data_IF_023463377615
#
_entry.id   IF_023463377615
#
_cell.length_a   1.000
_cell.length_b   1.000
_cell.length_c   1.000
_cell.angle_alpha   90.00
_cell.angle_beta   90.00
_cell.angle_gamma   90.00
#
_symmetry.space_group_name_H-M   'P 1'
#
loop_
_entity.id
_entity.type
_entity.pdbx_description
1 polymer ?
#
# COMPACT_ATOMS: atom_id res chain seq x y z
N UNK A 1 -17.89 20.19 34.63
CA UNK A 1 -18.52 21.06 33.72
C UNK A 1 -18.84 20.17 32.58
N UNK A 2 -19.85 18.70 32.33
CA UNK A 2 -19.78 18.29 31.05
C UNK A 2 -20.78 19.30 30.04
N UNK A 3 -20.11 18.76 28.77
CA UNK A 3 -21.28 19.48 27.81
C UNK A 3 -21.56 18.57 26.74
N UNK A 4 -22.78 18.16 27.62
CA UNK A 4 -23.75 17.45 26.96
C UNK A 4 -24.76 18.17 25.49
N UNK A 5 -23.80 17.82 24.20
CA UNK A 5 -24.20 18.02 22.95
C UNK A 5 -25.84 17.46 22.36
N UNK A 6 -26.71 18.54 22.85
CA UNK A 6 -27.71 18.04 22.36
C UNK A 6 -27.95 17.49 20.78
N UNK A 7 -28.76 16.17 20.81
CA UNK A 7 -29.22 15.42 19.41
C UNK A 7 -30.04 16.41 18.92
N UNK A 8 -30.16 16.62 17.59
CA UNK A 8 -30.66 17.23 16.93
C UNK A 8 -32.02 16.35 16.53
N UNK A 9 -33.47 16.22 16.53
CA UNK A 9 -34.62 16.20 16.17
C UNK A 9 -34.83 16.30 14.53
N UNK A 10 -35.73 15.88 13.72
CA UNK A 10 -36.49 16.03 12.43
C UNK A 10 -35.58 16.20 11.34
N UNK A 11 -35.31 14.64 10.36
CA UNK A 11 -35.33 15.03 8.96
C UNK A 11 -36.05 13.18 8.19
N UNK A 12 -37.41 13.00 9.03
CA UNK A 12 -38.24 12.35 8.61
C UNK A 12 -39.05 12.93 7.67
N UNK A 13 -38.42 13.41 6.07
CA UNK A 13 -39.23 12.94 4.83
C UNK A 13 -39.73 11.88 4.40
N UNK A 14 -40.60 12.01 3.94
CA UNK A 14 -40.47 10.28 3.15
C UNK A 14 -39.32 10.06 2.41
N UNK A 15 -38.61 9.01 2.32
CA UNK A 15 -37.59 8.97 1.11
C UNK A 15 -38.27 8.41 -0.01
N UNK A 16 -38.18 9.44 -1.04
CA UNK A 16 -38.85 9.14 -1.99
C UNK A 16 -37.93 8.12 -2.36
N UNK A 17 -38.15 6.53 -2.17
CA UNK A 17 -37.30 5.05 -2.61
C UNK A 17 -37.54 5.74 -4.35
N UNK A 18 -36.56 5.97 -4.84
CA UNK A 18 -36.40 5.60 -6.40
C UNK A 18 -36.89 4.20 -6.29
N UNK A 19 -37.57 3.93 -7.32
CA UNK A 19 -38.39 2.57 -6.97
C UNK A 19 -37.24 1.60 -7.87
N UNK A 20 -36.50 1.43 -7.02
CA UNK A 20 -35.70 0.04 -7.41
C UNK A 20 -35.85 -0.81 -8.01
N UNK A 21 -36.20 -0.64 -9.38
CA UNK A 21 -36.66 -1.86 -10.16
C UNK A 21 -36.34 -3.20 -10.05
N UNK A 22 -36.98 -4.02 -9.20
CA UNK A 22 -36.11 -5.25 -8.83
C UNK A 22 -35.73 -5.90 -10.03
N UNK A 23 -34.80 -6.21 -10.18
CA UNK A 23 -33.52 -7.21 -11.30
C UNK A 23 -34.25 -8.17 -11.54
N UNK A 24 -35.28 -8.55 -12.59
CA UNK A 24 -36.20 -9.46 -12.92
C UNK A 24 -34.90 -11.05 -13.37
N UNK A 25 -35.16 -11.90 -13.46
CA UNK A 25 -34.77 -13.06 -13.64
C UNK A 25 -34.59 -13.00 -14.69
N UNK A 26 -35.55 -12.71 -16.08
CA UNK A 26 -35.48 -12.20 -17.39
C UNK A 26 -34.94 -11.64 -17.67
N UNK A 27 -34.44 -10.45 -17.20
CA UNK A 27 -33.60 -9.44 -17.57
C UNK A 27 -31.92 -10.00 -17.46
N UNK A 28 -31.61 -10.29 -16.51
CA UNK A 28 -30.45 -10.87 -16.29
C UNK A 28 -30.42 -12.20 -17.52
N UNK A 29 -31.16 -13.23 -17.84
CA UNK A 29 -31.36 -13.76 -19.05
C UNK A 29 -30.82 -13.11 -20.08
N UNK A 30 -31.10 -12.64 -20.43
CA UNK A 30 -31.02 -11.89 -21.83
C UNK A 30 -29.02 -11.21 -22.04
N UNK A 31 -28.71 -11.00 -20.52
CA UNK A 31 -26.80 -10.72 -20.95
C UNK A 31 -26.52 -11.86 -20.91
N UNK A 32 -26.96 -13.35 -20.31
CA UNK A 32 -26.56 -14.18 -20.60
C UNK A 32 -26.67 -15.42 -21.68
N UNK A 33 -28.09 -15.41 -22.31
CA UNK A 33 -27.96 -15.80 -23.16
C UNK A 33 -26.98 -16.17 -24.51
N UNK A 34 -26.87 -17.45 -24.95
CA UNK A 34 -26.06 -17.75 -25.87
C UNK A 34 -24.41 -17.19 -25.80
N UNK A 35 -24.06 -17.26 -24.37
CA UNK A 35 -22.73 -17.14 -24.15
C UNK A 35 -22.28 -18.50 -22.99
N UNK A 36 -20.59 -18.46 -23.14
CA UNK A 36 -20.38 -19.58 -22.29
C UNK A 36 -20.57 -19.04 -20.67
N UNK A 37 -20.18 -20.07 -20.15
CA UNK A 37 -20.64 -19.89 -18.55
C UNK A 37 -19.17 -19.41 -17.96
N UNK A 38 -17.90 -19.30 -18.12
CA UNK A 38 -16.76 -18.45 -18.28
C UNK A 38 -17.11 -16.99 -18.42
N UNK A 39 -18.06 -16.62 -19.08
CA UNK A 39 -18.11 -15.14 -19.13
C UNK A 39 -19.36 -14.98 -17.78
N UNK A 40 -19.35 -15.44 -17.07
CA UNK A 40 -20.78 -15.58 -15.89
C UNK A 40 -20.51 -14.31 -15.30
N UNK A 41 -19.59 -14.10 -14.61
CA UNK A 41 -19.17 -12.83 -14.30
C UNK A 41 -19.21 -11.58 -14.84
N UNK A 42 -18.50 -11.42 -15.98
CA UNK A 42 -18.26 -10.28 -17.18
C UNK A 42 -19.82 -10.40 -17.41
N UNK A 43 -20.80 -10.94 -17.27
CA UNK A 43 -22.23 -10.54 -17.82
C UNK A 43 -23.02 -10.04 -16.81
N UNK A 44 -22.96 -10.89 -15.57
CA UNK A 44 -23.60 -10.34 -14.36
C UNK A 44 -23.07 -8.84 -14.17
N UNK A 45 -21.61 -8.40 -14.35
CA UNK A 45 -21.36 -7.20 -13.98
C UNK A 45 -21.77 -6.11 -15.09
N UNK A 46 -21.72 -6.95 -16.12
CA UNK A 46 -22.71 -5.89 -17.51
C UNK A 46 -24.10 -5.67 -17.00
N UNK A 47 -24.60 -6.67 -16.66
CA UNK A 47 -26.24 -6.35 -15.96
C UNK A 47 -26.16 -4.90 -14.80
N UNK A 48 -24.82 -5.77 -13.97
CA UNK A 48 -25.19 -4.30 -13.03
C UNK A 48 -24.88 -3.19 -13.16
N UNK A 49 -23.95 -3.19 -13.85
CA UNK A 49 -23.45 -1.58 -14.75
C UNK A 49 -24.81 -0.63 -15.39
N UNK A 50 -25.52 -1.89 -16.11
CA UNK A 50 -27.09 -1.45 -17.28
C UNK A 50 -27.83 -1.18 -15.86
N UNK A 51 -28.21 -1.48 -15.30
CA UNK A 51 -29.30 -1.22 -13.78
C UNK A 51 -29.01 -0.28 -13.02
N UNK A 52 -27.61 -0.02 -13.28
CA UNK A 52 -27.40 1.43 -12.22
C UNK A 52 -26.88 2.20 -13.08
N UNK A 53 -27.11 2.29 -14.16
CA UNK A 53 -26.71 3.18 -15.16
C UNK A 53 -28.53 3.43 -15.80
N UNK A 54 -29.22 2.55 -15.54
CA UNK A 54 -30.46 2.99 -15.97
C UNK A 54 -30.53 2.89 -17.73
N UNK A 55 -29.87 2.12 -18.32
CA UNK A 55 -29.33 2.02 -19.73
C UNK A 55 -30.89 0.69 -20.18
N UNK A 56 -31.80 1.38 -21.44
CA UNK A 56 -32.57 0.82 -22.11
C UNK A 56 -32.00 -1.16 -22.32
N UNK A 57 -32.71 -1.74 -22.51
CA UNK A 57 -32.14 -3.27 -22.48
C UNK A 57 -31.97 -3.49 -24.22
N UNK A 58 -31.69 -2.58 -24.72
CA UNK A 58 -31.18 -2.50 -26.42
C UNK A 58 -30.12 -3.61 -26.37
N UNK A 59 -30.13 -4.56 -27.97
CA UNK A 59 -28.64 -4.79 -28.16
C UNK A 59 -27.06 -4.06 -28.19
N UNK A 60 -27.38 -3.03 -28.53
CA UNK A 60 -26.59 -2.16 -28.43
C UNK A 60 -25.71 -1.91 -27.08
N UNK A 61 -26.98 -1.13 -26.08
CA UNK A 61 -26.65 -0.86 -24.65
C UNK A 61 -26.31 -2.03 -23.65
N UNK A 62 -26.18 -3.56 -24.28
CA UNK A 62 -26.01 -4.78 -23.79
C UNK A 62 -24.30 -4.71 -23.80
N UNK A 63 -23.86 -4.50 -25.14
CA UNK A 63 -22.96 -4.58 -25.91
C UNK A 63 -22.07 -3.52 -25.27
N UNK A 64 -22.48 -2.35 -25.14
CA UNK A 64 -21.66 -1.19 -24.42
C UNK A 64 -21.36 -1.38 -23.11
N UNK A 65 -22.23 -1.97 -21.89
CA UNK A 65 -22.38 -2.11 -20.68
C UNK A 65 -21.25 -3.52 -20.85
N UNK A 66 -21.65 -4.24 -21.66
CA UNK A 66 -20.13 -5.79 -20.99
C UNK A 66 -19.03 -4.73 -21.87
N UNK A 67 -18.28 -4.10 -22.72
CA UNK A 67 -17.41 -3.72 -22.34
C UNK A 67 -16.90 -2.68 -21.40
N UNK A 68 -17.88 -1.60 -21.21
CA UNK A 68 -17.48 -1.26 -19.41
C UNK A 68 -16.94 -2.26 -18.47
N UNK A 69 -17.64 -3.35 -18.54
CA UNK A 69 -17.51 -4.53 -17.58
C UNK A 69 -16.48 -5.48 -17.50
N UNK A 70 -15.97 -5.64 -18.58
CA UNK A 70 -14.49 -6.07 -19.19
C UNK A 70 -13.48 -5.08 -18.56
N UNK A 71 -13.49 -4.02 -19.26
CA UNK A 71 -12.57 -2.89 -18.62
C UNK A 71 -12.60 -2.55 -17.24
N UNK A 72 -13.74 -2.36 -16.65
CA UNK A 72 -13.40 -2.69 -14.89
C UNK A 72 -12.97 -3.72 -14.11
N UNK A 73 -13.58 -4.63 -15.14
CA UNK A 73 -12.92 -6.38 -14.37
C UNK A 73 -11.28 -5.83 -14.40
N UNK A 74 -10.50 -5.95 -15.68
CA UNK A 74 -9.62 -5.58 -16.01
C UNK A 74 -8.47 -4.66 -15.38
N UNK A 75 -9.07 -3.38 -15.05
CA UNK A 75 -8.40 -2.83 -14.33
C UNK A 75 -8.16 -3.11 -12.80
N UNK A 76 -9.71 -3.83 -12.48
CA UNK A 76 -9.53 -4.05 -10.95
C UNK A 76 -8.73 -5.23 -11.03
N UNK A 77 -8.80 -6.04 -11.50
CA UNK A 77 -7.64 -7.58 -11.12
C UNK A 77 -6.35 -7.14 -11.54
N UNK A 78 -6.04 -6.09 -12.57
CA UNK A 78 -4.32 -5.67 -12.45
C UNK A 78 -3.73 -4.42 -11.44
N UNK A 79 -4.65 -3.99 -10.37
CA UNK A 79 -4.94 -2.92 -9.25
C UNK A 79 -5.14 -4.13 -8.21
N UNK A 80 -5.23 -5.31 -8.17
CA UNK A 80 -5.17 -6.41 -7.16
C UNK A 80 -4.10 -7.26 -7.41
N UNK A 81 -3.60 -7.84 -8.41
CA UNK A 81 -2.06 -8.45 -8.33
C UNK A 81 -1.06 -7.27 -8.34
N UNK A 82 -1.28 -5.84 -8.75
CA UNK A 82 0.10 -4.94 -8.16
C UNK A 82 0.01 -4.94 -6.62
N UNK A 83 -1.10 -4.52 -6.08
CA UNK A 83 -1.41 -4.78 -4.49
C UNK A 83 -1.06 -5.76 -3.68
N UNK A 84 -1.16 -7.23 -4.42
CA UNK A 84 -0.86 -8.65 -4.29
C UNK A 84 0.48 -8.96 -4.09
N UNK A 85 1.78 -8.63 -4.83
CA UNK A 85 2.83 -8.53 -5.41
C UNK A 85 3.62 -7.55 -4.13
N UNK A 86 3.04 -6.58 -4.40
CA UNK A 86 4.20 -5.41 -3.27
C UNK A 86 3.71 -6.05 -1.72
N UNK A 87 1.95 -6.66 -1.33
CA UNK A 87 2.18 -7.54 -0.36
C UNK A 87 3.28 -8.14 0.06
N UNK A 88 3.23 -9.43 -1.04
CA UNK A 88 4.30 -10.51 -1.13
C UNK A 88 6.12 -10.09 -1.11
N UNK A 89 6.17 -8.82 -1.32
CA UNK A 89 7.37 -8.14 -1.45
C UNK A 89 7.79 -7.93 0.35
N UNK A 90 6.65 -7.45 0.76
CA UNK A 90 6.93 -6.68 1.86
C UNK A 90 7.13 -7.73 3.12
N UNK A 91 6.44 -8.55 2.84
CA UNK A 91 6.54 -10.04 3.81
C UNK A 91 7.43 -10.72 3.44
N UNK A 92 7.95 -11.06 2.24
CA UNK A 92 9.27 -11.70 1.73
C UNK A 92 10.39 -10.64 2.31
N UNK A 93 10.88 -9.28 2.63
CA UNK A 93 11.90 -8.73 2.97
C UNK A 93 11.65 -8.39 4.33
N UNK A 94 10.69 -8.96 5.00
CA UNK A 94 10.14 -8.50 5.94
C UNK A 94 10.99 -10.17 7.21
N UNK A 95 10.62 -11.21 6.15
CA UNK A 95 11.21 -12.18 6.70
C UNK A 95 12.80 -12.72 6.64
N UNK A 96 13.07 -12.28 5.65
CA UNK A 96 14.93 -11.90 5.40
C UNK A 96 15.17 -11.12 6.14
N UNK A 97 14.97 -10.18 6.85
CA UNK A 97 15.36 -8.85 7.82
C UNK A 97 14.72 -9.75 9.07
N UNK A 98 14.48 -10.45 9.44
CA UNK A 98 14.10 -11.03 10.46
C UNK A 98 14.96 -12.47 10.78
N UNK A 99 15.22 -12.67 9.54
CA UNK A 99 16.44 -14.07 9.47
C UNK A 99 18.00 -13.72 9.71
N UNK A 100 18.27 -11.92 9.44
CA UNK A 100 19.40 -11.59 9.85
C UNK A 100 19.96 -11.20 11.08
N UNK A 101 21.00 -11.33 11.53
CA UNK A 101 21.04 -10.55 13.17
C UNK A 101 20.88 -9.30 13.33
N UNK A 102 20.30 -9.28 14.21
CA UNK A 102 19.83 -7.86 14.38
C UNK A 102 20.86 -6.39 14.49
N UNK A 103 21.36 -5.50 13.59
CA UNK A 103 22.32 -4.87 13.33
C UNK A 103 22.81 -4.57 14.72
N UNK A 104 23.89 -4.14 15.07
CA UNK A 104 23.88 -3.00 16.63
C UNK A 104 23.26 -2.02 16.39
N UNK A 105 22.46 -1.71 17.34
CA UNK A 105 21.81 -0.83 17.61
C UNK A 105 22.85 0.82 17.83
N UNK A 106 21.96 2.09 18.04
CA UNK A 106 22.79 2.94 18.02
C UNK A 106 23.27 3.09 19.48
N UNK A 107 23.21 2.67 20.25
CA UNK A 107 23.85 2.80 21.63
C UNK A 107 25.16 2.12 21.25
N UNK A 108 25.41 0.66 20.66
CA UNK A 108 26.73 -0.42 20.29
C UNK A 108 27.07 1.27 19.58
N UNK A 109 26.76 1.22 18.35
CA UNK A 109 27.73 2.12 17.34
C UNK A 109 28.26 3.54 18.14
N UNK A 110 27.29 4.26 19.22
CA UNK A 110 27.89 5.40 20.07
C UNK A 110 28.81 5.36 20.80
N UNK A 111 28.90 3.95 21.80
CA UNK A 111 29.86 3.17 22.66
C UNK A 111 31.09 2.91 21.70
N UNK A 112 31.34 1.93 20.58
CA UNK A 112 32.11 1.98 19.63
C UNK A 112 33.09 3.47 19.35
N UNK A 113 32.06 4.35 18.92
CA UNK A 113 32.88 5.47 18.61
C UNK A 113 33.28 6.04 20.02
N UNK A 114 32.75 5.77 21.20
CA UNK A 114 33.70 6.57 22.80
C UNK A 114 34.92 6.15 22.75
N UNK A 115 34.64 4.57 22.53
CA UNK A 115 36.14 3.87 23.13
C UNK A 115 37.03 4.27 22.10
N UNK A 116 36.71 4.64 20.75
CA UNK A 116 37.63 5.01 19.69
C UNK A 116 37.86 6.33 19.92
N UNK A 117 37.31 7.48 20.08
CA UNK A 117 38.12 9.04 20.75
C UNK A 117 38.35 8.67 21.90
N UNK A 118 38.26 7.66 23.22
CA UNK A 118 39.29 7.47 24.03
C UNK A 118 40.20 7.34 23.92
N UNK A 119 40.63 6.04 22.83
CA UNK A 119 41.80 5.34 22.87
C UNK A 119 42.61 6.58 22.15
N UNK A 120 42.12 7.25 20.57
CA UNK A 120 42.73 8.68 20.22
C UNK A 120 43.51 8.94 20.97
N UNK A 121 42.08 10.31 21.95
CA UNK A 121 42.43 11.14 22.94
C UNK A 121 43.85 10.30 23.43
N UNK A 122 43.73 9.39 24.41
CA UNK A 122 44.76 8.96 25.01
C UNK A 122 46.44 8.82 24.33
N UNK A 123 46.29 8.15 23.08
CA UNK A 123 47.07 8.31 22.29
C UNK A 123 48.03 9.50 22.20
N UNK A 124 46.99 10.48 21.69
CA UNK A 124 47.21 11.98 21.35
C UNK A 124 47.74 12.55 22.78
N UNK A 125 47.66 12.52 24.23
CA UNK A 125 47.54 12.80 24.90
C UNK A 125 49.29 12.08 25.65
N UNK A 126 48.87 10.68 25.41
CA UNK A 126 50.55 10.25 25.44
C UNK A 126 51.55 10.99 24.94
N UNK A 127 51.42 10.81 23.44
CA UNK A 127 52.52 11.80 22.39
C UNK A 127 53.04 13.42 22.84
N UNK A 128 51.77 14.27 23.52
CA UNK A 128 51.84 15.39 24.09
C UNK A 128 52.87 15.53 25.29
N UNK A 129 52.84 14.46 25.84
CA UNK A 129 53.69 14.22 26.99
C UNK A 129 54.96 13.64 26.86
N UNK A 130 55.04 13.13 25.18
CA UNK A 130 57.02 12.81 25.01
C UNK A 130 56.94 13.31 23.39
N UNK A 131 56.98 15.00 23.79
CA UNK A 131 57.67 15.86 22.58
C UNK A 131 58.90 15.13 22.20
N UNK A 132 59.78 14.65 22.29
CA UNK A 132 60.75 14.31 21.84
C UNK A 132 60.50 13.47 20.55
N UNK A 133 60.07 12.36 21.01
CA UNK A 133 59.28 11.02 20.25
C UNK A 133 58.66 12.27 18.67
N UNK A 134 57.86 12.87 19.00
CA UNK A 134 57.24 13.93 18.15
C UNK A 134 57.77 14.69 17.08
N UNK A 135 58.96 15.18 17.41
CA UNK A 135 60.17 15.82 16.95
C UNK A 135 61.14 14.59 16.43
N UNK A 136 60.96 13.29 16.58
CA UNK A 136 62.08 12.60 15.71
C UNK A 136 61.34 11.72 14.77
N UNK A 137 59.78 11.99 14.94
CA UNK A 137 58.90 11.79 13.50
C UNK A 137 58.63 12.73 13.00
N UNK A 138 58.45 14.03 13.18
CA UNK A 138 58.50 14.79 12.09
C UNK A 138 59.60 15.53 11.58
N UNK A 139 60.46 14.80 11.88
CA UNK A 139 62.37 15.45 11.53
C UNK A 139 62.17 13.99 10.37
N UNK A 140 61.54 12.97 10.46
CA UNK A 140 61.83 11.78 9.46
C UNK A 140 60.93 11.45 8.47
N UNK A 141 59.42 12.47 8.60
CA UNK A 141 58.46 13.10 7.73
C UNK A 141 58.65 14.25 6.80
N UNK A 142 59.89 15.11 7.07
CA UNK A 142 60.47 16.30 6.45
C UNK A 142 61.47 16.16 5.56
N UNK A 143 62.11 15.33 5.77
CA UNK A 143 63.48 14.93 5.22
C UNK A 143 63.13 13.47 4.06
#
# INVERSE_FOLDING_TARGET
>A
MATTTALRPEMSGPTEILHTQEPSARDVGIYTAGRPPEDRVLNLLAFAIATEAGHPLTPEGIEQSRQAAGSALSDHAFRYLHNTIDQIRREAAAEQLAKLPRPPGFGAILLANLVALAIAGGLAAWLALHPATLAGLAGLLAG
#
